data_IF_977314820743
#
_entry.id   IF_977314820743
#
_cell.length_a   1.000
_cell.length_b   1.000
_cell.length_c   1.000
_cell.angle_alpha   90.00
_cell.angle_beta   90.00
_cell.angle_gamma   90.00
#
_symmetry.space_group_name_H-M   'P 1'
#
loop_
_entity.id
_entity.type
_entity.pdbx_description
1 polymer ?
#
# COMPACT_ATOMS: atom_id res chain seq x y z
N UNK A 1 9.99 -28.81 25.25
CA UNK A 1 8.42 -28.93 24.76
C UNK A 1 8.81 -29.17 23.62
N UNK A 2 9.16 -30.40 23.25
CA UNK A 2 9.82 -30.77 21.73
C UNK A 2 9.01 -30.78 20.95
N UNK A 3 8.82 -30.73 19.72
CA UNK A 3 8.72 -31.07 18.28
C UNK A 3 7.51 -30.48 17.88
N UNK A 4 7.30 -29.42 16.92
CA UNK A 4 6.43 -29.41 15.89
C UNK A 4 6.63 -30.81 15.14
N UNK A 5 6.04 -31.76 15.01
CA UNK A 5 6.80 -32.66 14.13
C UNK A 5 6.84 -32.29 12.72
N UNK A 6 7.79 -32.14 11.79
CA UNK A 6 7.86 -32.04 10.32
C UNK A 6 7.08 -32.82 9.67
N UNK A 7 6.69 -33.91 10.20
CA UNK A 7 5.25 -34.83 9.55
C UNK A 7 3.84 -34.22 9.61
N UNK A 8 3.71 -33.77 10.91
CA UNK A 8 2.31 -33.11 11.00
C UNK A 8 1.87 -32.28 9.81
N UNK A 9 3.13 -30.65 9.71
CA UNK A 9 2.91 -30.16 8.80
C UNK A 9 2.68 -30.62 7.50
N UNK A 10 3.09 -31.73 7.22
CA UNK A 10 3.13 -32.28 5.68
C UNK A 10 1.65 -32.74 5.95
N UNK A 11 1.37 -33.46 6.36
CA UNK A 11 -0.23 -34.31 6.85
C UNK A 11 -1.07 -33.23 5.84
N UNK A 12 -0.96 -31.85 7.26
CA UNK A 12 -1.65 -30.73 7.01
C UNK A 12 -1.76 -30.24 5.63
N UNK A 13 -0.71 -30.08 5.23
CA UNK A 13 -0.53 -29.42 3.68
C UNK A 13 -1.35 -30.48 2.69
N UNK A 14 -0.50 -31.92 2.84
CA UNK A 14 -1.25 -33.13 1.91
C UNK A 14 -2.95 -33.14 2.04
N UNK A 15 -3.16 -32.75 3.25
CA UNK A 15 -5.06 -33.38 3.38
C UNK A 15 -5.32 -31.73 2.53
N UNK A 16 -4.58 -30.26 2.50
CA UNK A 16 -5.43 -29.44 1.99
C UNK A 16 -5.22 -29.04 0.48
N UNK A 17 -3.69 -29.49 0.03
CA UNK A 17 -3.86 -30.07 -1.27
C UNK A 17 -5.00 -30.94 -1.95
N UNK A 18 -5.37 -31.83 -1.18
CA UNK A 18 -6.65 -33.33 -1.69
C UNK A 18 -7.94 -32.33 -1.79
N UNK A 19 -8.08 -31.89 -0.42
CA UNK A 19 -9.18 -30.96 -0.47
C UNK A 19 -9.53 -29.83 -2.03
N UNK A 20 -8.14 -29.01 -1.85
CA UNK A 20 -8.30 -27.98 -3.14
C UNK A 20 -8.53 -29.04 -4.51
N UNK A 21 -7.57 -30.01 -4.93
CA UNK A 21 -7.84 -30.71 -6.14
C UNK A 21 -9.60 -31.22 -6.23
N UNK A 22 -10.11 -31.73 -5.04
CA UNK A 22 -11.60 -31.97 -4.87
C UNK A 22 -12.42 -30.99 -5.50
N UNK A 23 -12.17 -29.53 -5.02
CA UNK A 23 -13.33 -28.40 -5.33
C UNK A 23 -13.03 -28.10 -6.38
N UNK A 24 -11.73 -27.90 -6.83
CA UNK A 24 -11.24 -27.00 -8.29
C UNK A 24 -12.23 -27.77 -9.67
N UNK A 25 -12.92 -29.00 -9.32
CA UNK A 25 -13.80 -29.25 -10.41
C UNK A 25 -14.98 -29.15 -11.04
N UNK A 26 -15.66 -28.10 -9.91
CA UNK A 26 -16.72 -27.32 -9.77
C UNK A 26 -16.53 -26.11 -10.57
N UNK A 27 -17.55 -26.02 -11.63
CA UNK A 27 -17.27 -25.16 -12.59
C UNK A 27 -17.69 -23.59 -12.02
N UNK A 28 -18.23 -23.53 -10.82
CA UNK A 28 -18.89 -22.37 -9.92
C UNK A 28 -17.71 -22.10 -9.07
N UNK A 29 -16.59 -22.80 -8.93
CA UNK A 29 -15.71 -22.47 -7.87
C UNK A 29 -14.52 -21.91 -8.37
N UNK A 30 -13.95 -20.64 -7.53
CA UNK A 30 -12.72 -20.19 -7.92
C UNK A 30 -12.02 -19.88 -6.72
N UNK A 31 -11.02 -20.38 -6.79
CA UNK A 31 -9.91 -20.30 -5.78
C UNK A 31 -8.58 -19.47 -5.46
N UNK A 32 -8.59 -18.22 -4.65
CA UNK A 32 -7.90 -17.10 -4.36
C UNK A 32 -6.61 -17.18 -3.09
N UNK A 33 -5.63 -17.34 -3.26
CA UNK A 33 -4.78 -17.37 -2.19
C UNK A 33 -3.37 -16.79 -2.29
N UNK A 34 -3.08 -16.21 -1.32
CA UNK A 34 -1.67 -15.25 -0.99
C UNK A 34 -1.16 -15.72 -0.25
N UNK A 35 0.25 -15.42 0.00
CA UNK A 35 1.47 -16.04 0.51
C UNK A 35 2.48 -14.44 0.93
N UNK A 36 2.72 -14.64 1.60
CA UNK A 36 3.94 -13.28 1.99
C UNK A 36 5.03 -13.80 1.87
N UNK A 37 5.31 -15.30 2.04
CA UNK A 37 6.73 -15.90 1.98
C UNK A 37 7.05 -16.15 -0.09
N UNK A 38 7.99 -14.88 -0.52
CA UNK A 38 8.25 -15.10 -1.76
C UNK A 38 9.42 -16.26 -1.81
N UNK A 39 9.50 -17.71 -3.03
CA UNK A 39 10.35 -18.45 -2.55
C UNK A 39 10.64 -19.15 -2.28
N UNK A 40 9.73 -19.00 -0.70
CA UNK A 40 9.30 -20.22 0.00
C UNK A 40 8.03 -21.44 0.00
N UNK A 41 7.36 -20.84 -1.21
CA UNK A 41 6.17 -21.51 -0.97
C UNK A 41 6.42 -23.08 -1.97
N UNK A 42 5.94 -24.01 -0.80
CA UNK A 42 5.55 -25.58 -1.45
C UNK A 42 5.61 -25.97 -2.88
N UNK A 43 6.44 -26.65 -3.78
CA UNK A 43 6.40 -26.61 -4.65
C UNK A 43 5.29 -27.34 -5.09
N UNK A 44 4.54 -28.20 -4.65
CA UNK A 44 3.58 -28.92 -5.20
C UNK A 44 1.93 -27.89 -5.15
N UNK A 45 2.08 -26.58 -4.44
CA UNK A 45 1.11 -25.91 -4.08
C UNK A 45 1.13 -24.79 -5.69
N UNK A 46 2.68 -24.34 -6.15
CA UNK A 46 3.23 -23.61 -6.85
C UNK A 46 2.67 -24.53 -8.31
N UNK A 47 2.69 -25.95 -8.50
CA UNK A 47 2.33 -26.36 -9.56
C UNK A 47 0.72 -26.47 -9.94
N UNK A 48 0.10 -26.10 -8.91
CA UNK A 48 -1.37 -27.05 -8.93
C UNK A 48 -1.94 -24.72 -9.23
N UNK A 49 -1.17 -23.89 -9.14
CA UNK A 49 -1.77 -22.68 -9.44
C UNK A 49 -1.51 -22.33 -11.20
N UNK A 50 -2.54 -21.93 -11.36
CA UNK A 50 -2.93 -21.69 -13.25
C UNK A 50 -2.37 -20.24 -13.00
N UNK A 51 -2.22 -19.55 -11.78
CA UNK A 51 -1.70 -18.01 -12.28
C UNK A 51 -1.18 -17.89 -11.14
N UNK A 52 0.03 -17.03 -11.33
CA UNK A 52 1.58 -17.05 -10.48
C UNK A 52 1.80 -15.68 -10.70
N UNK A 53 1.35 -14.72 -9.78
CA UNK A 53 1.27 -12.68 -9.93
C UNK A 53 1.99 -12.69 -8.80
N UNK A 54 3.32 -12.22 -8.98
CA UNK A 54 3.85 -11.59 -7.61
C UNK A 54 3.52 -10.16 -7.78
N UNK A 55 2.88 -10.03 -6.21
CA UNK A 55 2.65 -8.40 -6.36
C UNK A 55 3.58 -8.08 -5.26
N UNK A 56 4.67 -6.75 -5.49
CA UNK A 56 5.61 -5.61 -5.08
C UNK A 56 4.79 -4.95 -4.48
N UNK A 57 5.80 -4.02 -4.08
CA UNK A 57 5.75 -2.98 -3.38
C UNK A 57 4.78 -2.02 -4.75
N UNK A 58 4.05 -1.26 -4.58
CA UNK A 58 3.33 -0.19 -5.08
C UNK A 58 4.24 0.81 -6.00
N UNK A 59 4.09 0.85 -7.33
CA UNK A 59 4.67 1.80 -8.14
C UNK A 59 4.45 3.63 -7.75
N UNK A 60 5.20 4.61 -8.32
CA UNK A 60 5.06 5.40 -7.67
C UNK A 60 3.51 5.92 -8.53
N UNK A 61 3.47 6.04 -9.19
CA UNK A 61 1.72 5.94 -9.66
C UNK A 61 0.71 5.17 -8.77
N UNK A 62 0.66 4.27 -8.86
CA UNK A 62 0.01 3.96 -7.66
C UNK A 62 -0.23 4.52 -6.41
N UNK A 63 1.09 4.80 -5.94
CA UNK A 63 1.16 5.41 -4.37
C UNK A 63 0.76 6.70 -4.58
N UNK A 64 0.53 7.68 -5.71
CA UNK A 64 0.29 8.72 -5.64
C UNK A 64 -1.53 8.73 -5.63
N UNK A 65 -2.03 7.95 -6.42
CA UNK A 65 -3.22 7.07 -6.28
C UNK A 65 -3.69 6.77 -4.88
N UNK A 66 -2.95 6.21 -4.35
CA UNK A 66 -3.37 6.12 -2.75
C UNK A 66 -3.51 7.18 -1.61
N UNK A 67 -2.90 8.12 -2.25
CA UNK A 67 -2.70 9.55 -1.05
C UNK A 67 -3.84 10.35 -1.72
N UNK A 68 -4.07 10.23 -2.74
CA UNK A 68 -5.06 11.19 -3.61
C UNK A 68 -6.12 10.83 -3.42
N UNK A 69 -6.34 9.36 -2.80
CA UNK A 69 -7.70 8.84 -2.42
C UNK A 69 -7.51 9.26 -1.26
N UNK A 70 -6.81 8.78 -0.24
CA UNK A 70 -7.03 9.45 1.61
C UNK A 70 -6.92 11.20 1.16
N UNK A 71 -6.44 11.89 0.05
CA UNK A 71 -6.74 13.46 0.92
C UNK A 71 -8.36 13.47 0.24
N UNK A 72 -8.45 13.38 -0.68
CA UNK A 72 -10.05 13.60 -1.36
C UNK A 72 -11.04 13.08 0.02
N UNK A 73 -10.78 11.57 0.54
CA UNK A 73 -11.50 11.37 1.53
C UNK A 73 -11.84 12.55 2.99
N UNK A 74 -10.21 13.11 3.29
CA UNK A 74 -9.82 14.04 4.47
C UNK A 74 -10.34 15.12 3.79
N UNK A 75 -10.94 15.73 2.89
CA UNK A 75 -11.52 17.16 2.29
C UNK A 75 -13.18 16.78 2.05
N UNK A 76 -13.35 15.52 1.86
CA UNK A 76 -15.26 14.86 1.84
C UNK A 76 -15.28 15.47 3.75
N UNK A 77 -14.31 14.68 4.25
CA UNK A 77 -15.18 14.86 5.56
C UNK A 77 -14.43 16.03 6.61
N UNK A 78 -14.02 17.21 5.73
CA UNK A 78 -13.83 18.76 6.32
C UNK A 78 -12.74 18.66 7.54
N UNK A 79 -11.78 17.35 7.01
CA UNK A 79 -10.02 17.38 8.04
C UNK A 79 -9.55 18.68 7.36
N UNK A 80 -9.51 18.11 5.86
CA UNK A 80 -8.52 19.60 5.38
C UNK A 80 -9.99 20.41 4.40
N UNK A 81 -9.42 21.55 4.95
CA UNK A 81 -10.00 22.79 4.58
C UNK A 81 -9.39 23.97 4.53
N UNK A 82 -10.08 24.68 3.02
CA UNK A 82 -11.10 24.43 1.83
C UNK A 82 -9.90 23.20 0.87
N UNK A 83 -11.26 22.86 0.57
CA UNK A 83 -11.33 21.42 -0.44
C UNK A 83 -10.74 21.92 -1.34
N UNK A 84 -9.56 21.57 -1.73
CA UNK A 84 -8.92 21.77 -3.39
C UNK A 84 -8.97 21.01 -4.55
N UNK A 85 -9.13 20.99 -5.56
CA UNK A 85 -9.03 19.99 -7.00
C UNK A 85 -7.31 19.66 -6.69
N UNK A 86 -7.26 18.57 -6.35
CA UNK A 86 -6.21 17.74 -7.16
C UNK A 86 -6.23 17.09 -8.07
N UNK A 87 -5.33 16.65 -9.61
CA UNK A 87 -5.36 16.38 -10.80
C UNK A 87 -5.14 15.01 -10.53
N UNK A 88 -5.54 13.98 -11.65
CA UNK A 88 -5.08 12.67 -11.81
C UNK A 88 -3.31 12.78 -12.57
N UNK A 89 -2.76 11.81 -12.41
CA UNK A 89 -1.45 11.60 -13.34
C UNK A 89 -1.69 12.22 -14.87
N UNK A 90 -2.66 11.61 -15.41
CA UNK A 90 -2.74 11.91 -16.60
C UNK A 90 -3.04 13.33 -17.10
N UNK A 91 -3.73 13.98 -16.05
CA UNK A 91 -3.97 15.26 -16.12
C UNK A 91 -2.83 16.34 -15.90
N UNK A 92 -1.38 16.03 -14.70
CA UNK A 92 -0.68 16.27 -14.72
C UNK A 92 0.77 16.02 -16.41
N UNK A 93 0.67 14.66 -16.97
CA UNK A 93 1.20 14.02 -18.00
C UNK A 93 0.40 15.46 -19.14
N UNK A 94 -0.63 15.87 -19.25
CA UNK A 94 -1.27 16.89 -20.24
C UNK A 94 -0.51 18.19 -20.27
N UNK A 95 -0.28 18.24 -18.44
CA UNK A 95 0.52 19.92 -18.27
C UNK A 95 1.89 19.73 -18.55
N UNK A 96 2.42 18.73 -18.74
CA UNK A 96 3.90 18.63 -18.63
C UNK A 96 4.27 18.78 -17.69
N UNK A 97 3.51 18.36 -16.28
CA UNK A 97 4.21 18.64 -14.86
C UNK A 97 4.79 20.00 -14.83
N UNK A 98 4.37 20.94 -15.70
CA UNK A 98 4.74 22.49 -14.82
C UNK A 98 3.79 23.11 -13.96
N UNK A 99 4.65 23.44 -13.03
CA UNK A 99 4.36 24.12 -11.82
C UNK A 99 3.29 25.54 -12.17
N UNK A 100 2.13 25.03 -11.93
CA UNK A 100 1.25 26.86 -11.84
C UNK A 100 0.24 26.43 -10.81
N UNK A 101 -0.64 27.43 -10.81
CA UNK A 101 -1.70 27.43 -9.36
C UNK A 101 -2.47 26.08 -9.82
N UNK A 102 -2.80 25.77 -10.57
CA UNK A 102 -3.66 24.67 -10.53
C UNK A 102 -2.67 23.10 -10.51
N UNK A 103 -1.39 23.37 -10.51
CA UNK A 103 -0.72 22.11 -10.22
C UNK A 103 -0.10 21.81 -8.95
N UNK A 104 0.52 22.68 -8.71
CA UNK A 104 1.07 23.39 -7.45
C UNK A 104 0.73 21.45 -6.39
N UNK A 105 0.01 21.38 -5.90
CA UNK A 105 -0.15 20.97 -4.90
C UNK A 105 -0.65 19.34 -5.27
N UNK A 106 -0.58 19.08 -6.80
CA UNK A 106 -0.73 17.87 -7.35
C UNK A 106 0.51 17.53 -7.76
N UNK A 107 1.40 18.29 -7.59
CA UNK A 107 3.41 18.11 -8.16
C UNK A 107 3.97 17.83 -6.39
N UNK A 108 3.62 18.54 -5.83
CA UNK A 108 3.44 18.25 -4.30
C UNK A 108 3.62 17.22 -3.73
N UNK A 109 2.68 16.37 -4.17
CA UNK A 109 1.98 15.40 -3.76
C UNK A 109 2.53 14.10 -4.25
N UNK A 110 3.22 14.77 -5.87
CA UNK A 110 3.95 13.96 -7.06
C UNK A 110 5.62 13.46 -6.37
N UNK A 111 6.23 14.53 -6.05
CA UNK A 111 6.97 14.24 -5.55
C UNK A 111 7.15 13.70 -3.89
N UNK A 112 5.95 13.70 -2.92
CA UNK A 112 5.61 12.62 -1.81
C UNK A 112 5.42 11.19 -2.32
N UNK A 113 4.43 11.20 -3.47
CA UNK A 113 4.88 9.55 -3.87
C UNK A 113 6.00 9.22 -4.53
N UNK A 114 6.76 9.72 -4.85
CA UNK A 114 8.19 9.44 -4.88
C UNK A 114 9.02 9.26 -4.15
N UNK A 115 9.12 10.01 -2.60
CA UNK A 115 9.71 9.34 -1.76
C UNK A 115 9.11 8.64 -0.90
N UNK A 116 8.23 8.49 -1.38
CA UNK A 116 7.34 7.26 -0.74
C UNK A 116 7.38 5.91 -0.94
N UNK A 117 8.51 5.95 -2.12
CA UNK A 117 8.90 4.56 -2.77
C UNK A 117 9.59 3.64 -1.62
N UNK A 118 8.81 1.90 -2.00
CA UNK A 118 9.69 1.03 -1.35
C UNK A 118 8.49 0.58 0.19
N UNK A 119 7.15 1.62 0.14
CA UNK A 119 6.38 1.10 1.20
C UNK A 119 5.46 0.29 1.24
N UNK A 120 5.06 -0.33 1.83
CA UNK A 120 3.44 -1.36 1.96
C UNK A 120 2.60 -0.11 1.46
N UNK A 121 1.40 -0.89 1.08
CA UNK A 121 0.07 -0.39 1.09
C UNK A 121 -0.50 0.12 2.07
N UNK A 122 -0.11 -0.97 3.51
CA UNK A 122 -0.80 -0.65 4.39
C UNK A 122 -0.10 0.45 4.98
N UNK A 123 1.34 0.60 5.21
CA UNK A 123 1.60 1.49 5.66
C UNK A 123 1.13 3.34 5.28
N UNK A 124 1.15 3.49 3.64
CA UNK A 124 1.03 4.07 2.61
C UNK A 124 -0.56 4.59 3.67
N UNK A 125 -1.35 3.58 3.33
CA UNK A 125 -2.89 4.15 4.15
C UNK A 125 -2.92 4.38 5.52
N UNK A 126 -2.00 4.19 6.17
CA UNK A 126 -1.34 4.37 7.20
C UNK A 126 -1.04 6.09 7.97
N UNK A 127 -0.23 6.16 6.77
CA UNK A 127 0.60 7.70 7.08
C UNK A 127 -0.19 9.23 6.80
N UNK A 128 -1.20 9.10 6.62
CA UNK A 128 -2.52 10.30 6.59
C UNK A 128 -2.77 10.28 8.26
N UNK A 129 -3.12 9.53 8.62
CA UNK A 129 -3.30 9.66 10.33
C UNK A 129 -2.03 9.80 11.17
N UNK A 130 -0.84 9.25 10.68
CA UNK A 130 0.45 9.47 11.41
C UNK A 130 0.40 11.16 11.54
N UNK A 131 0.64 11.62 10.15
CA UNK A 131 1.12 13.11 9.51
C UNK A 131 0.27 13.54 10.21
N UNK A 132 -1.31 13.50 10.58
CA UNK A 132 -2.09 14.31 11.51
C UNK A 132 -1.77 14.21 12.87
N UNK A 133 -1.78 13.20 13.41
CA UNK A 133 -1.39 12.41 14.44
C UNK A 133 -0.07 12.79 15.46
N UNK A 134 0.95 13.46 14.28
CA UNK A 134 2.37 13.61 15.14
C UNK A 134 2.55 15.38 14.13
N UNK A 135 1.99 15.95 13.67
CA UNK A 135 2.45 16.90 12.78
C UNK A 135 1.22 18.04 12.90
N UNK A 136 -0.10 18.45 12.97
CA UNK A 136 -0.79 18.81 12.91
C UNK A 136 -1.84 18.65 14.18
N UNK A 137 -2.50 19.79 14.36
CA UNK A 137 -3.59 20.35 16.19
C UNK A 137 -4.36 20.73 15.48
N UNK A 138 -5.39 20.18 15.64
CA UNK A 138 -6.65 20.69 15.27
C UNK A 138 -7.90 20.44 14.07
N UNK A 139 -8.82 20.83 13.44
CA UNK A 139 -9.10 20.53 12.58
C UNK A 139 -10.19 21.92 12.13
N UNK A 140 -10.68 22.20 11.28
CA UNK A 140 -9.87 21.92 10.27
C UNK A 140 -8.11 22.55 9.57
N UNK A 141 -7.55 21.94 8.69
CA UNK A 141 -5.91 22.20 8.54
C UNK A 141 -5.99 22.71 7.21
N UNK A 142 -5.26 23.09 6.44
CA UNK A 142 -5.58 23.69 5.52
C UNK A 142 -4.10 22.43 4.41
N UNK A 143 -4.84 22.38 3.23
CA UNK A 143 -3.88 21.34 2.33
C UNK A 143 -2.51 21.44 2.01
N UNK A 144 -1.83 22.42 2.53
CA UNK A 144 -0.45 23.60 2.37
C UNK A 144 0.13 22.50 3.19
N UNK A 145 -0.33 22.77 4.86
CA UNK A 145 0.04 21.97 6.28
C UNK A 145 0.09 20.61 5.82
N UNK A 146 -1.37 19.68 5.75
CA UNK A 146 -1.44 18.50 5.70
C UNK A 146 0.05 18.19 4.69
N UNK A 147 0.19 18.48 3.54
CA UNK A 147 1.33 17.35 2.23
C UNK A 147 2.24 17.95 3.27
N UNK A 148 2.80 19.02 3.83
CA UNK A 148 4.28 19.10 4.72
C UNK A 148 4.15 18.61 5.58
N UNK A 149 3.05 18.20 6.62
CA UNK A 149 2.87 16.99 7.84
C UNK A 149 3.09 15.74 7.11
N UNK A 150 2.12 15.28 5.88
CA UNK A 150 2.25 14.21 5.37
C UNK A 150 3.85 13.64 4.99
N UNK A 151 4.76 14.77 4.42
CA UNK A 151 6.15 14.42 3.82
C UNK A 151 6.98 13.77 5.02
N UNK A 152 6.48 15.21 6.21
CA UNK A 152 7.58 14.51 7.50
C UNK A 152 7.26 12.92 8.13
N UNK A 153 6.20 12.89 8.09
CA UNK A 153 5.31 11.52 8.22
C UNK A 153 6.04 10.66 7.51
N UNK A 154 6.37 10.59 5.93
CA UNK A 154 6.85 9.90 6.03
C UNK A 154 8.39 9.21 5.92
N UNK A 155 8.78 11.02 6.03
CA UNK A 155 10.15 10.98 6.74
C UNK A 155 10.76 9.91 8.05
N UNK A 156 9.81 9.92 8.78
CA UNK A 156 9.77 9.74 10.33
C UNK A 156 9.48 7.84 10.04
N UNK A 157 8.65 7.56 8.87
CA UNK A 157 8.70 6.63 8.53
C UNK A 157 9.50 5.30 7.77
N UNK A 158 10.60 6.05 7.31
CA UNK A 158 11.90 5.48 6.99
C UNK A 158 12.42 5.26 8.15
N UNK A 159 12.92 6.15 8.74
CA UNK A 159 13.55 6.41 10.29
C UNK A 159 13.15 5.31 10.78
N UNK A 160 12.12 5.00 11.36
CA UNK A 160 11.60 3.95 12.33
C UNK A 160 12.02 2.29 11.73
N UNK A 161 12.16 2.40 10.11
CA UNK A 161 12.48 1.10 9.50
C UNK A 161 13.92 0.83 9.56
N UNK A 162 14.68 1.76 9.14
CA UNK A 162 15.71 1.72 9.09
C UNK A 162 16.44 1.50 10.57
N UNK A 163 15.79 1.90 11.93
CA UNK A 163 15.71 1.52 12.84
C UNK A 163 16.09 0.35 13.76
N UNK A 164 14.98 -0.10 12.93
CA UNK A 164 14.22 -1.66 13.13
C UNK A 164 14.79 -2.81 12.43
N UNK A 165 15.99 -2.24 11.29
CA UNK A 165 16.79 -2.89 9.79
C UNK A 165 18.43 -2.87 10.76
N UNK A 166 18.95 -2.63 12.06
CA UNK A 166 20.28 -2.86 12.42
C UNK A 166 19.80 -3.14 13.60
N UNK A 167 19.01 -4.13 14.19
CA UNK A 167 18.96 -5.04 15.30
C UNK A 167 19.01 -6.67 14.60
#
# INVERSE_FOLDING_TARGET
MNGVEPSDAIRVVNALLTQLDQIKRYPNVLILTTSNITGAVDLAFVDRADIKQYIGPPSKKAIYYIYLSCLKELMRCCVISPAHQLLDIRALEVTRFKENSATVYSLTLYNIAEKSLGLSGRTLRKLPFMAHALHLQGCPVTLELYLEALSLAVDRQFRDQADLSKD
#
